data_IF_697920875435
#
_entry.id   IF_697920875435
#
_cell.length_a   1.000
_cell.length_b   1.000
_cell.length_c   1.000
_cell.angle_alpha   90.00
_cell.angle_beta   90.00
_cell.angle_gamma   90.00
#
_symmetry.space_group_name_H-M   'P 1'
#
loop_
_entity.id
_entity.type
_entity.pdbx_description
1 polymer ?
#
# COMPACT_ATOMS: atom_id res chain seq x y z
N UNK A 1 -0.03 2.94 7.00
CA UNK A 1 0.10 1.50 6.85
C UNK A 1 -0.06 1.62 8.41
N UNK A 2 -0.85 0.20 8.65
CA UNK A 2 -0.79 -0.58 10.21
C UNK A 2 -0.60 -2.09 9.58
N UNK A 3 0.12 -2.46 10.95
CA UNK A 3 0.16 -4.02 10.08
C UNK A 3 0.21 -4.33 11.75
N UNK A 4 -0.91 -5.76 11.80
CA UNK A 4 -1.57 -6.29 12.72
C UNK A 4 -1.30 -7.64 12.56
N UNK A 5 0.10 -8.13 13.13
CA UNK A 5 0.35 -9.49 12.59
C UNK A 5 0.01 -10.21 11.35
N UNK A 6 -0.71 -10.70 11.35
CA UNK A 6 -1.28 -11.78 9.90
C UNK A 6 -1.92 -10.83 8.72
N UNK A 7 -2.37 -9.25 9.15
CA UNK A 7 -3.22 -8.39 8.36
C UNK A 7 -2.03 -6.68 8.73
N UNK A 8 -2.71 -6.14 7.16
CA UNK A 8 -2.71 -5.07 7.10
C UNK A 8 -3.39 -4.35 6.41
N UNK A 9 -3.21 -2.91 6.52
CA UNK A 9 -4.04 -2.04 6.07
C UNK A 9 -3.16 -0.83 5.46
N UNK A 10 -3.97 -0.42 4.50
CA UNK A 10 -3.25 0.99 3.76
C UNK A 10 -3.99 1.98 3.51
N UNK A 11 -4.21 2.87 3.94
CA UNK A 11 -4.86 4.40 3.85
C UNK A 11 -4.34 5.48 3.23
N UNK A 12 -5.28 6.16 2.87
CA UNK A 12 -4.80 7.89 2.12
C UNK A 12 -4.35 8.49 3.23
N UNK A 13 -3.39 9.55 3.89
CA UNK A 13 -3.20 9.77 4.80
C UNK A 13 -3.80 11.43 4.70
N UNK A 14 -4.03 11.68 3.26
CA UNK A 14 -4.84 12.73 3.14
C UNK A 14 -6.29 13.24 3.91
N UNK A 15 -6.64 12.10 3.80
CA UNK A 15 -8.31 12.03 4.39
C UNK A 15 -8.37 12.23 5.82
N UNK A 16 -7.11 12.05 6.25
CA UNK A 16 -7.47 11.57 8.13
C UNK A 16 -7.75 12.77 8.43
N UNK A 17 -7.66 13.81 8.24
CA UNK A 17 -8.94 15.14 8.87
C UNK A 17 -9.95 15.35 8.54
N UNK A 18 -10.39 14.44 7.75
CA UNK A 18 -11.89 14.34 7.31
C UNK A 18 -12.98 14.23 8.53
N UNK A 19 -12.56 13.26 9.19
CA UNK A 19 -13.21 12.86 10.66
C UNK A 19 -14.51 11.51 10.62
N UNK A 20 -14.57 11.18 9.11
CA UNK A 20 -15.29 10.16 8.59
C UNK A 20 -14.44 9.08 8.34
N UNK A 21 -15.40 8.33 8.04
CA UNK A 21 -14.53 6.95 8.09
C UNK A 21 -13.95 7.32 6.56
N UNK A 22 -12.53 6.67 6.61
CA UNK A 22 -11.37 7.05 5.79
C UNK A 22 -11.20 5.54 4.54
N UNK A 23 -10.97 5.50 3.24
CA UNK A 23 -10.99 4.33 2.61
C UNK A 23 -9.76 3.81 2.83
N UNK A 24 -9.93 2.39 3.43
CA UNK A 24 -8.99 1.33 3.38
C UNK A 24 -8.54 0.37 2.81
N UNK A 25 -8.02 0.09 2.51
CA UNK A 25 -7.54 -1.56 1.56
C UNK A 25 -7.03 -2.39 2.70
N UNK A 26 -7.24 -3.21 2.72
CA UNK A 26 -7.41 -4.14 4.10
C UNK A 26 -6.69 -5.55 3.15
N UNK A 27 -5.71 -6.40 3.29
CA UNK A 27 -5.04 -7.33 2.99
C UNK A 27 -4.10 -8.24 3.87
N UNK A 28 -3.86 -9.22 3.84
CA UNK A 28 -3.13 -10.27 4.80
C UNK A 28 -1.33 -9.50 4.66
N UNK A 29 -0.73 -9.64 5.48
CA UNK A 29 0.76 -9.09 5.59
C UNK A 29 1.51 -10.02 4.51
N UNK A 30 1.30 -11.28 4.26
CA UNK A 30 1.98 -11.64 2.97
C UNK A 30 1.56 -11.03 1.73
N UNK A 31 0.54 -11.04 1.28
CA UNK A 31 0.14 -10.25 0.13
C UNK A 31 0.81 -8.73 -0.08
N UNK A 32 0.71 -7.79 1.54
CA UNK A 32 1.57 -6.63 1.45
C UNK A 32 2.79 -6.75 1.25
N UNK A 33 3.49 -7.63 1.46
CA UNK A 33 5.01 -8.09 1.42
C UNK A 33 5.50 -8.45 -0.19
N UNK A 34 4.40 -9.07 -0.49
CA UNK A 34 4.18 -9.09 -2.23
C UNK A 34 4.38 -7.53 -2.99
N UNK A 35 3.04 -6.83 -2.40
CA UNK A 35 3.21 -5.42 -2.99
C UNK A 35 4.18 -5.04 -2.73
N UNK A 36 5.08 -4.83 -1.29
CA UNK A 36 5.90 -4.14 -1.71
C UNK A 36 6.75 -4.32 -2.64
N UNK A 37 7.32 -5.93 -2.76
CA UNK A 37 8.26 -6.00 -3.33
C UNK A 37 8.00 -5.61 -5.13
N UNK A 38 6.68 -5.53 -5.33
CA UNK A 38 6.58 -5.16 -6.69
C UNK A 38 6.38 -3.81 -7.22
N UNK A 39 6.49 -2.86 -5.89
CA UNK A 39 6.68 -1.69 -5.95
C UNK A 39 8.25 -0.93 -6.14
N UNK A 40 9.06 -2.42 -5.85
CA UNK A 40 10.54 -2.22 -5.75
C UNK A 40 11.21 -2.86 -6.99
N UNK A 41 10.25 -3.27 -7.78
CA UNK A 41 10.35 -4.04 -8.82
C UNK A 41 11.16 -5.68 -8.56
N UNK A 42 11.02 -5.91 -7.89
CA UNK A 42 10.85 -7.26 -7.54
C UNK A 42 10.09 -8.77 -7.91
N UNK A 43 9.00 -8.53 -7.96
CA UNK A 43 7.82 -8.73 -8.20
C UNK A 43 7.42 -8.43 -8.97
N UNK A 44 6.87 -9.56 -10.25
CA UNK A 44 5.70 -8.91 -11.47
C UNK A 44 4.12 -8.02 -10.91
N UNK A 45 3.93 -7.58 -11.59
CA UNK A 45 3.12 -6.40 -11.34
C UNK A 45 1.75 -7.46 -10.70
N UNK A 46 0.85 -6.92 -9.77
CA UNK A 46 -0.52 -7.97 -9.23
C UNK A 46 -0.10 -9.28 -8.77
N UNK A 47 0.93 -9.32 -8.42
CA UNK A 47 1.40 -10.40 -8.12
C UNK A 47 0.67 -10.92 -6.53
N UNK A 48 0.59 -9.58 -6.18
CA UNK A 48 -0.06 -9.56 -4.25
C UNK A 48 -1.60 -10.04 -4.53
N UNK A 49 -2.30 -9.91 -5.55
CA UNK A 49 -3.81 -10.45 -5.87
C UNK A 49 -4.44 -9.13 -5.05
N UNK A 50 -4.93 -8.27 -4.58
CA UNK A 50 -5.20 -7.58 -3.77
C UNK A 50 -5.34 -6.26 -4.57
N UNK A 51 -4.30 -5.57 -4.51
CA UNK A 51 -3.68 -3.83 -4.71
C UNK A 51 -2.93 -3.85 -5.93
N UNK A 52 -3.95 -3.31 -7.03
CA UNK A 52 -3.52 -2.94 -8.31
C UNK A 52 -3.01 -1.94 -8.61
N UNK A 53 -1.85 -1.08 -8.52
CA UNK A 53 -1.68 0.09 -9.47
C UNK A 53 -2.04 0.70 -10.36
N UNK A 54 -2.56 2.06 -10.99
CA UNK A 54 -3.37 2.22 -11.70
C UNK A 54 -2.62 3.82 -11.85
N UNK A 55 -1.79 4.17 -13.26
CA UNK A 55 -1.19 5.20 -13.26
C UNK A 55 -2.98 5.90 -13.98
N UNK A 56 -2.64 7.40 -13.28
CA UNK A 56 -3.73 8.45 -13.54
C UNK A 56 -3.47 9.41 -14.41
N UNK A 57 -2.15 9.97 -14.64
CA UNK A 57 -1.82 11.02 -15.14
C UNK A 57 -1.10 11.78 -14.35
N UNK A 58 0.00 13.10 -14.79
CA UNK A 58 0.50 13.94 -14.08
C UNK A 58 1.02 13.71 -12.71
N UNK A 59 1.64 12.32 -12.71
CA UNK A 59 2.39 11.76 -12.03
C UNK A 59 1.13 11.50 -10.94
N UNK A 60 0.02 11.63 -11.03
CA UNK A 60 -0.98 10.56 -9.94
C UNK A 60 -1.04 8.99 -9.99
N UNK A 61 -0.92 8.39 -8.73
CA UNK A 61 -1.34 7.06 -8.84
C UNK A 61 -2.41 6.98 -8.31
N UNK A 62 -3.37 5.49 -8.12
CA UNK A 62 -4.39 5.26 -7.43
C UNK A 62 -3.89 3.51 -7.07
N UNK A 63 -4.14 3.12 -5.46
CA UNK A 63 -3.51 1.87 -5.25
C UNK A 63 -5.34 1.28 -5.08
N UNK A 64 -5.87 0.58 -5.84
CA UNK A 64 -6.87 -0.09 -6.00
C UNK A 64 -7.18 -1.11 -5.67
N UNK A 65 -8.10 -2.04 -4.79
CA UNK A 65 -8.65 -3.35 -4.36
C UNK A 65 -9.57 -4.09 -4.70
N UNK A 66 -9.12 -4.96 -5.44
CA UNK A 66 -9.91 -6.05 -6.29
C UNK A 66 -10.89 -6.45 -5.58
N UNK A 67 -10.89 -6.67 -4.42
CA UNK A 67 -12.26 -7.17 -3.32
C UNK A 67 -13.38 -6.33 -3.27
N UNK A 68 -12.67 -5.25 -2.87
CA UNK A 68 -13.54 -4.26 -2.59
C UNK A 68 -13.76 -2.86 -3.23
N UNK A 69 -13.55 -2.73 -4.36
CA UNK A 69 -13.50 -1.64 -5.25
C UNK A 69 -12.65 -0.36 -4.64
N UNK A 70 -11.85 -0.78 -3.26
CA UNK A 70 -11.75 1.16 -2.39
C UNK A 70 -10.40 1.59 -3.49
N UNK A 71 -10.38 2.72 -3.48
CA UNK A 71 -9.00 3.44 -3.85
C UNK A 71 -8.14 4.23 -3.04
N UNK A 72 -7.39 4.17 -3.36
CA UNK A 72 -6.48 5.20 -2.51
C UNK A 72 -5.57 6.44 -3.35
N UNK A 73 -5.60 7.51 -3.46
CA UNK A 73 -5.16 8.72 -4.68
C UNK A 73 -3.68 8.92 -4.19
N UNK A 74 -2.13 9.06 -4.86
CA UNK A 74 -1.11 9.18 -3.94
C UNK A 74 -0.78 9.81 -5.48
N UNK A 75 -0.09 11.54 -5.05
CA UNK A 75 0.45 12.07 -6.26
C UNK A 75 1.86 11.71 -5.76
N UNK A 76 3.04 12.15 -6.88
CA UNK A 76 4.44 11.81 -7.38
C UNK A 76 4.88 11.87 -5.73
N UNK A 77 4.92 13.05 -5.02
CA UNK A 77 5.43 12.96 -3.65
C UNK A 77 5.66 12.01 -2.67
N UNK A 78 3.88 11.82 -2.51
CA UNK A 78 3.28 10.61 -1.77
C UNK A 78 3.64 9.19 -1.93
N UNK A 79 3.68 9.08 -3.75
CA UNK A 79 4.39 7.60 -3.85
C UNK A 79 5.51 7.24 -3.47
N UNK A 80 6.16 8.51 -3.72
CA UNK A 80 8.33 8.29 -3.59
C UNK A 80 8.46 8.33 -1.80
N UNK A 81 7.24 8.69 -1.14
CA UNK A 81 7.25 8.75 0.39
C UNK A 81 7.09 7.01 0.96
N UNK A 82 6.19 6.87 0.08
CA UNK A 82 5.80 5.49 0.25
C UNK A 82 6.61 4.39 0.29
N UNK A 83 7.08 4.89 -1.21
CA UNK A 83 8.30 3.43 -1.74
C UNK A 83 9.75 3.80 -1.26
N UNK A 84 9.76 4.93 -0.81
CA UNK A 84 11.57 4.58 0.35
C UNK A 84 10.90 4.69 1.43
N UNK A 85 9.58 4.60 2.46
CA UNK A 85 9.54 3.85 3.15
C UNK A 85 9.65 2.25 3.34
N UNK A 86 8.84 1.75 1.90
CA UNK A 86 9.10 0.69 1.58
C UNK A 86 10.52 -0.18 1.64
N UNK A 87 11.26 0.96 1.06
CA UNK A 87 13.18 0.45 0.60
C UNK A 87 13.44 0.19 2.03
N UNK A 88 13.21 0.88 2.65
CA UNK A 88 13.86 1.07 4.08
C UNK A 88 13.27 0.55 5.25
N UNK A 89 12.09 -0.70 4.65
CA UNK A 89 12.15 -1.71 5.69
C UNK A 89 10.90 -1.58 6.50
N UNK A 90 10.54 -0.06 6.77
CA UNK A 90 9.38 0.23 7.55
C UNK A 90 8.31 -0.29 7.42
N UNK A 91 7.40 -0.57 6.75
CA UNK A 91 5.98 -1.54 6.70
C UNK A 91 6.41 -3.26 6.32
N UNK A 92 7.71 -3.60 7.20
CA UNK A 92 7.67 -4.75 7.23
C UNK A 92 7.40 -5.33 8.76
N UNK A 93 6.54 -6.67 9.05
CA UNK A 93 6.48 -6.82 10.03
C UNK A 93 7.86 -7.33 10.66
N UNK A 94 8.00 -6.84 12.43
CA UNK A 94 9.34 -6.89 13.00
C UNK A 94 9.34 -8.71 13.46
N UNK A 95 10.71 -9.06 12.59
CA UNK A 95 10.20 -10.57 12.60
C UNK A 95 10.92 -10.65 14.30
N UNK A 96 10.76 -11.28 14.82
CA UNK A 96 10.50 -11.57 16.46
C UNK A 96 12.26 -11.97 16.51
N UNK A 97 12.83 -12.77 15.61
CA UNK A 97 14.25 -13.32 15.66
C UNK A 97 14.83 -12.78 15.51
N UNK A 98 14.71 -11.49 14.68
CA UNK A 98 15.88 -10.76 13.92
C UNK A 98 16.17 -10.59 15.15
#
# INVERSE_FOLDING_TARGET
VRLDGEDAAVRDSKQREMGEAQPIIELSTERFLVFQDELLGLAPAGSNGEIVVDELGHGWVAFRSLSTGVQLRYDADELNAFVEGVRAGEFRPALASA
#
